data_IF_797261843893
#
_entry.id   IF_797261843893
#
_cell.length_a   1.000
_cell.length_b   1.000
_cell.length_c   1.000
_cell.angle_alpha   90.00
_cell.angle_beta   90.00
_cell.angle_gamma   90.00
#
_symmetry.space_group_name_H-M   'P 1'
#
loop_
_entity.id
_entity.type
_entity.pdbx_description
1 polymer ?
#
# COMPACT_ATOMS: atom_id res chain seq x y z
N UNK A 1 -10.14 -15.46 40.11
CA UNK A 1 -10.15 -14.12 39.94
C UNK A 1 -9.90 -13.03 38.94
N UNK A 2 -8.54 -13.43 38.02
CA UNK A 2 -8.57 -12.30 36.75
C UNK A 2 -9.78 -12.66 35.82
N UNK A 3 -9.90 -13.50 35.14
CA UNK A 3 -11.10 -13.84 34.04
C UNK A 3 -12.10 -13.17 34.63
N UNK A 4 -12.71 -13.50 35.93
CA UNK A 4 -13.87 -12.41 36.39
C UNK A 4 -13.87 -11.19 35.95
N UNK A 5 -12.49 -10.72 36.69
CA UNK A 5 -12.40 -9.20 36.37
C UNK A 5 -12.28 -8.66 34.93
N UNK A 6 -11.88 -9.44 34.17
CA UNK A 6 -11.72 -9.31 32.81
C UNK A 6 -12.84 -8.91 32.16
N UNK A 7 -13.83 -10.31 32.79
CA UNK A 7 -15.35 -9.68 32.74
C UNK A 7 -16.08 -8.97 32.50
N UNK A 8 -15.77 -8.91 34.24
CA UNK A 8 -16.96 -7.83 34.38
C UNK A 8 -16.52 -6.34 33.98
N UNK A 9 -15.17 -5.79 34.15
CA UNK A 9 -14.62 -4.67 33.38
C UNK A 9 -14.70 -4.68 31.74
N UNK A 10 -15.17 -5.72 30.72
CA UNK A 10 -15.13 -5.34 29.62
C UNK A 10 -16.79 -5.29 29.32
N UNK A 11 -17.86 -5.26 30.66
CA UNK A 11 -18.89 -4.94 30.55
C UNK A 11 -19.37 -3.60 30.91
N UNK A 12 -18.59 -3.53 31.63
CA UNK A 12 -18.63 -1.36 31.83
C UNK A 12 -18.05 -0.97 30.45
N UNK A 13 -16.44 -1.50 30.14
CA UNK A 13 -16.36 -0.14 29.10
C UNK A 13 -17.45 -0.52 27.93
N UNK A 14 -18.14 -1.49 27.70
CA UNK A 14 -19.12 -1.70 26.43
C UNK A 14 -20.20 -0.92 26.39
N UNK A 15 -20.80 -0.91 28.46
CA UNK A 15 -21.89 0.15 28.96
C UNK A 15 -21.65 1.52 28.25
N UNK A 16 -20.06 1.53 28.64
CA UNK A 16 -19.38 3.64 28.77
C UNK A 16 -19.50 4.01 26.94
N UNK A 17 -19.05 3.10 26.30
CA UNK A 17 -18.96 2.93 25.07
C UNK A 17 -20.56 3.11 23.69
N UNK A 18 -21.17 2.27 24.38
CA UNK A 18 -22.57 2.35 23.82
C UNK A 18 -23.90 2.74 24.40
N UNK A 19 -23.72 3.41 25.84
CA UNK A 19 -24.77 4.53 26.12
C UNK A 19 -25.08 5.70 25.76
N UNK A 20 -24.27 6.90 25.09
CA UNK A 20 -24.61 7.52 24.10
C UNK A 20 -25.60 7.30 23.16
N UNK A 21 -25.39 6.39 22.90
CA UNK A 21 -26.67 5.55 21.50
C UNK A 21 -27.92 5.08 21.60
N UNK A 22 -27.85 4.87 23.01
CA UNK A 22 -29.24 4.38 23.90
C UNK A 22 -30.20 4.82 24.08
N UNK A 23 -31.74 5.23 23.49
CA UNK A 23 -32.39 6.20 23.56
C UNK A 23 -33.42 5.76 24.69
N UNK A 24 -33.65 4.54 24.87
CA UNK A 24 -34.36 4.44 26.07
C UNK A 24 -33.54 4.27 27.21
N UNK A 25 -33.75 5.41 28.15
CA UNK A 25 -33.05 5.21 29.13
C UNK A 25 -33.82 4.20 30.63
N UNK A 26 -34.80 3.55 30.50
CA UNK A 26 -35.23 2.38 31.01
C UNK A 26 -34.24 1.30 30.43
N UNK A 27 -34.14 0.78 29.60
CA UNK A 27 -33.38 -0.45 28.94
C UNK A 27 -32.09 0.02 29.66
N UNK A 28 -31.54 1.26 29.36
CA UNK A 28 -30.19 1.55 30.03
C UNK A 28 -30.21 1.23 31.53
N UNK A 29 -31.67 1.38 32.36
CA UNK A 29 -30.99 1.86 33.50
C UNK A 29 -30.73 -0.22 34.05
N UNK A 30 -31.78 -1.15 33.65
CA UNK A 30 -32.00 -2.41 33.37
C UNK A 30 -30.76 -2.67 33.08
N UNK A 31 -30.08 -2.33 31.91
CA UNK A 31 -28.13 -2.88 31.09
C UNK A 31 -27.09 -2.50 32.62
N UNK A 32 -27.26 -1.46 32.90
CA UNK A 32 -26.29 -0.98 34.03
C UNK A 32 -26.30 -1.50 34.95
N UNK A 33 -28.02 -1.83 35.22
CA UNK A 33 -27.82 -3.17 36.86
C UNK A 33 -27.08 -4.73 36.32
N UNK A 34 -27.37 -5.07 35.07
CA UNK A 34 -26.82 -6.35 34.97
C UNK A 34 -25.38 -6.35 34.71
N UNK A 35 -24.77 -5.22 34.65
CA UNK A 35 -23.00 -5.43 34.39
C UNK A 35 -22.25 -6.04 35.40
N UNK A 36 -22.87 -6.64 36.48
CA UNK A 36 -22.15 -7.21 37.38
C UNK A 36 -22.15 -9.00 36.74
N UNK A 37 -23.45 -9.32 36.62
CA UNK A 37 -23.87 -10.55 36.48
C UNK A 37 -24.35 -11.41 34.86
N UNK A 38 -24.74 -10.39 34.16
CA UNK A 38 -24.78 -10.78 32.85
C UNK A 38 -23.75 -11.57 32.11
N UNK A 39 -23.65 -12.45 31.18
CA UNK A 39 -23.14 -13.08 30.42
C UNK A 39 -22.42 -12.13 29.60
N UNK A 40 -21.41 -12.47 29.02
CA UNK A 40 -20.50 -10.81 28.26
C UNK A 40 -21.02 -11.21 26.91
N UNK A 41 -21.34 -12.42 25.89
CA UNK A 41 -21.98 -12.43 24.71
C UNK A 41 -23.50 -11.88 24.85
N UNK A 42 -24.57 -12.51 25.68
CA UNK A 42 -25.66 -11.52 26.12
C UNK A 42 -25.76 -10.33 25.85
N UNK A 43 -25.07 -9.86 27.08
CA UNK A 43 -25.16 -8.23 27.58
C UNK A 43 -24.26 -7.80 26.42
N UNK A 44 -23.55 -8.02 25.45
CA UNK A 44 -22.89 -7.49 24.57
C UNK A 44 -24.47 -7.15 23.26
N UNK A 45 -25.21 -8.26 22.87
CA UNK A 45 -26.02 -8.41 21.91
C UNK A 45 -27.26 -7.13 22.35
N UNK A 46 -27.82 -7.48 23.41
CA UNK A 46 -28.97 -6.81 24.10
C UNK A 46 -28.79 -5.41 24.43
N UNK A 47 -27.43 -4.34 24.63
CA UNK A 47 -26.90 -3.30 24.30
C UNK A 47 -26.62 -2.67 23.08
N UNK A 48 -26.36 -3.84 21.84
CA UNK A 48 -25.61 -3.33 20.55
C UNK A 48 -27.30 -3.32 19.91
N UNK A 49 -28.81 -4.01 20.78
CA UNK A 49 -30.17 -3.77 20.11
C UNK A 49 -30.48 -2.71 20.80
N UNK A 50 -30.53 -2.27 21.83
CA UNK A 50 -30.88 -1.10 22.69
C UNK A 50 -30.22 0.27 22.27
N UNK A 51 -29.16 0.15 21.50
CA UNK A 51 -28.09 0.99 20.91
C UNK A 51 -28.39 1.45 19.57
N UNK A 52 -29.25 0.58 18.63
CA UNK A 52 -29.12 0.39 17.22
C UNK A 52 -28.19 0.19 17.04
N UNK A 53 -27.01 -0.40 17.06
CA UNK A 53 -25.61 -0.31 16.80
C UNK A 53 -25.24 -2.38 16.32
N UNK A 54 -26.40 -2.96 16.19
CA UNK A 54 -25.77 -4.54 16.23
C UNK A 54 -24.87 -4.33 14.88
N UNK A 55 -24.64 -4.05 13.85
CA UNK A 55 -23.91 -4.24 12.42
C UNK A 55 -22.43 -3.94 12.89
N UNK A 56 -22.69 -2.75 13.97
CA UNK A 56 -20.97 -2.20 14.06
C UNK A 56 -20.47 -2.74 15.41
N UNK A 57 -21.50 -3.14 16.26
CA UNK A 57 -21.01 -3.81 17.72
C UNK A 57 -20.52 -5.36 17.32
N UNK A 58 -21.79 -5.71 16.96
CA UNK A 58 -21.98 -7.49 16.68
C UNK A 58 -21.25 -7.57 15.35
N UNK A 59 -20.95 -7.04 14.04
CA UNK A 59 -20.55 -7.38 12.96
C UNK A 59 -21.24 -7.28 12.18
N UNK A 60 -20.83 -7.22 10.69
CA UNK A 60 -21.68 -6.46 9.61
C UNK A 60 -22.63 -7.98 8.80
N UNK A 61 -22.27 -8.92 9.23
CA UNK A 61 -23.17 -10.29 8.69
C UNK A 61 -22.92 -11.23 9.70
N UNK A 62 -24.04 -12.41 9.55
CA UNK A 62 -23.56 -13.62 10.32
C UNK A 62 -22.41 -13.81 10.79
N UNK A 63 -21.17 -14.09 9.59
CA UNK A 63 -19.96 -15.02 10.34
C UNK A 63 -19.01 -14.17 11.35
N UNK A 64 -19.30 -12.29 10.86
CA UNK A 64 -18.99 -11.70 11.90
C UNK A 64 -19.49 -11.81 13.23
N UNK A 65 -20.36 -11.89 13.26
CA UNK A 65 -21.53 -11.73 14.46
C UNK A 65 -21.56 -13.06 15.39
N UNK A 66 -21.18 -14.35 14.65
CA UNK A 66 -20.68 -15.77 15.09
C UNK A 66 -19.25 -15.58 16.03
N UNK A 67 -18.13 -14.45 14.87
CA UNK A 67 -16.92 -14.41 15.61
C UNK A 67 -16.85 -13.57 16.36
N UNK A 68 -17.37 -12.75 16.78
CA UNK A 68 -17.75 -11.80 17.72
C UNK A 68 -18.20 -12.57 19.18
N UNK A 69 -18.94 -13.52 18.76
CA UNK A 69 -19.78 -13.80 19.95
C UNK A 69 -18.54 -15.31 20.52
N UNK A 70 -17.81 -15.80 19.42
CA UNK A 70 -17.00 -16.58 19.95
C UNK A 70 -15.85 -15.97 20.62
N UNK A 71 -15.37 -15.00 20.58
CA UNK A 71 -14.49 -13.74 21.20
C UNK A 71 -15.38 -13.27 22.31
N UNK A 72 -16.10 -12.90 22.75
CA UNK A 72 -16.91 -12.13 23.92
C UNK A 72 -16.93 -13.41 24.80
N UNK A 73 -17.65 -15.18 24.48
CA UNK A 73 -17.40 -15.79 25.29
C UNK A 73 -15.14 -16.19 25.37
N UNK A 74 -14.49 -16.57 24.92
CA UNK A 74 -12.97 -16.66 25.76
C UNK A 74 -13.22 -15.73 26.11
N UNK A 75 -13.66 -14.52 26.11
CA UNK A 75 -13.69 -13.52 27.21
C UNK A 75 -13.79 -13.53 28.47
N UNK A 76 -15.12 -13.67 28.68
CA UNK A 76 -16.21 -14.31 30.00
C UNK A 76 -15.48 -15.39 30.49
N UNK A 77 -14.84 -16.62 29.73
CA UNK A 77 -13.90 -17.72 30.50
C UNK A 77 -12.70 -17.37 30.70
N UNK A 78 -11.90 -16.28 30.23
CA UNK A 78 -10.54 -15.77 30.27
C UNK A 78 -9.93 -16.51 29.55
N UNK A 79 -9.59 -17.24 28.60
CA UNK A 79 -8.95 -17.98 27.50
C UNK A 79 -8.66 -17.08 26.44
N UNK A 80 -8.77 -16.10 26.54
CA UNK A 80 -8.48 -15.02 25.56
C UNK A 80 -6.99 -14.06 25.90
N UNK A 81 -7.44 -14.02 27.40
CA UNK A 81 -6.17 -13.29 27.89
C UNK A 81 -5.11 -14.13 28.65
N UNK A 82 -5.48 -15.96 28.77
CA UNK A 82 -4.50 -16.34 29.76
C UNK A 82 -2.43 -16.93 28.84
N UNK A 83 -3.44 -16.60 27.63
CA UNK A 83 -1.52 -17.07 27.09
C UNK A 83 -1.54 -15.59 26.06
N UNK A 84 -0.67 -14.70 26.39
CA UNK A 84 -0.64 -13.80 25.09
C UNK A 84 0.38 -13.76 23.85
N UNK A 85 1.22 -15.32 24.13
CA UNK A 85 1.51 -15.90 22.69
C UNK A 85 0.76 -16.36 21.73
N UNK A 86 -0.33 -16.98 22.24
CA UNK A 86 -1.24 -17.74 21.37
C UNK A 86 -2.02 -16.24 20.72
N UNK A 87 -2.39 -15.22 21.69
CA UNK A 87 -3.05 -14.38 21.62
C UNK A 87 -1.93 -13.37 20.32
N UNK A 88 -0.97 -12.94 19.98
CA UNK A 88 0.16 -12.54 19.78
C UNK A 88 -0.02 -13.09 18.35
N UNK A 89 0.28 -14.07 17.88
CA UNK A 89 -0.04 -15.24 16.46
C UNK A 89 -1.62 -14.67 15.64
N UNK A 90 -2.48 -14.51 16.67
CA UNK A 90 -3.62 -14.29 16.45
C UNK A 90 -4.00 -12.89 16.08
N UNK A 91 -3.31 -12.04 16.78
CA UNK A 91 -3.44 -10.50 16.09
C UNK A 91 -2.73 -9.74 15.50
N UNK A 92 -1.49 -10.70 14.92
CA UNK A 92 -0.39 -10.44 14.02
C UNK A 92 -1.33 -10.14 12.82
N UNK A 93 -2.57 -11.29 11.90
CA UNK A 93 -3.43 -10.51 11.08
C UNK A 93 -4.46 -9.87 10.96
N UNK A 94 -4.42 -9.40 12.26
CA UNK A 94 -5.91 -8.54 12.68
C UNK A 94 -5.73 -7.10 13.24
N UNK A 95 -6.57 -6.20 12.38
CA UNK A 95 -6.61 -4.99 13.61
C UNK A 95 -8.01 -4.92 14.12
N UNK A 96 -8.55 -5.87 14.15
CA UNK A 96 -9.70 -5.77 14.67
C UNK A 96 -10.51 -7.21 14.77
N UNK A 97 -11.48 -7.89 16.35
CA UNK A 97 -11.65 -8.83 16.27
C UNK A 97 -12.87 -9.80 15.18
N UNK A 98 -13.71 -8.91 15.27
CA UNK A 98 -14.83 -8.71 14.30
C UNK A 98 -15.14 -9.71 12.66
N UNK A 99 -13.73 -10.21 12.40
CA UNK A 99 -12.87 -10.28 10.79
C UNK A 99 -12.50 -9.50 10.06
N UNK A 100 -11.60 -9.70 8.96
CA UNK A 100 -10.66 -9.33 8.26
C UNK A 100 -11.40 -7.72 7.41
N UNK A 101 -12.62 -8.22 7.38
CA UNK A 101 -13.65 -7.26 6.91
C UNK A 101 -13.97 -5.75 7.61
N UNK A 102 -13.27 -6.01 9.11
CA UNK A 102 -14.04 -5.29 9.92
C UNK A 102 -12.83 -3.83 9.92
N UNK A 103 -13.87 -2.37 9.33
CA UNK A 103 -13.15 -1.57 9.94
C UNK A 103 -13.30 -0.28 10.98
N UNK A 104 -14.18 -0.69 12.08
CA UNK A 104 -14.08 -0.38 13.57
C UNK A 104 -14.12 -1.03 14.64
N UNK A 105 -14.01 -1.09 15.85
CA UNK A 105 -13.71 -1.89 16.70
C UNK A 105 -15.48 -2.35 17.10
N UNK A 106 -15.60 -3.26 17.34
CA UNK A 106 -16.77 -4.05 17.82
C UNK A 106 -16.93 -4.59 19.28
N UNK A 107 -17.65 -4.94 19.82
CA UNK A 107 -17.87 -5.31 21.04
C UNK A 107 -16.88 -6.56 21.58
N UNK A 108 -16.64 -7.16 21.15
CA UNK A 108 -15.02 -8.08 21.37
C UNK A 108 -13.97 -7.64 21.32
N UNK A 109 -13.61 -6.26 20.36
CA UNK A 109 -12.37 -5.66 20.65
C UNK A 109 -12.64 -4.44 22.00
N UNK A 110 -13.91 -4.06 21.93
CA UNK A 110 -13.65 -3.24 23.56
C UNK A 110 -13.61 -4.41 24.13
N UNK A 111 -14.09 -5.87 24.55
CA UNK A 111 -14.07 -5.93 25.52
C UNK A 111 -12.74 -6.98 25.72
N UNK A 112 -11.60 -7.38 25.06
CA UNK A 112 -11.00 -8.20 25.28
C UNK A 112 -10.00 -7.06 25.55
N UNK A 113 -10.05 -5.88 25.09
CA UNK A 113 -9.28 -4.36 25.51
C UNK A 113 -8.88 -4.49 27.08
N UNK A 114 -10.73 -4.00 26.98
CA UNK A 114 -10.79 -3.90 28.70
C UNK A 114 -10.38 -4.85 29.93
N UNK A 115 -10.02 -6.20 29.30
CA UNK A 115 -9.80 -7.34 30.30
C UNK A 115 -8.29 -7.62 29.92
N UNK A 116 -7.60 -7.06 28.63
CA UNK A 116 -5.91 -7.03 29.08
C UNK A 116 -5.26 -5.62 29.26
N UNK A 117 -5.83 -4.79 29.10
CA UNK A 117 -5.62 -3.47 29.34
C UNK A 117 -4.65 -2.86 30.70
N UNK A 118 -4.57 -3.27 31.75
CA UNK A 118 -4.04 -3.34 33.18
C UNK A 118 -2.67 -4.47 33.11
N UNK A 119 -2.90 -5.65 32.24
CA UNK A 119 -1.69 -6.46 32.10
C UNK A 119 -0.75 -6.01 31.33
N UNK A 120 -1.29 -5.95 30.15
CA UNK A 120 -0.48 -5.24 29.25
C UNK A 120 0.23 -3.75 29.28
N UNK A 121 -0.46 -2.42 30.14
CA UNK A 121 0.31 -1.49 30.11
C UNK A 121 1.30 -1.33 31.41
N UNK A 122 1.59 -2.76 32.23
CA UNK A 122 2.58 -2.58 32.97
C UNK A 122 3.47 -3.60 32.90
N UNK A 123 3.41 -4.13 31.49
CA UNK A 123 4.83 -5.09 30.99
C UNK A 123 5.73 -4.29 30.83
N UNK A 124 7.07 -4.44 31.42
CA UNK A 124 8.46 -3.81 30.95
C UNK A 124 8.63 -4.10 29.08
N UNK A 125 9.22 -3.13 28.97
CA UNK A 125 9.64 -2.99 27.66
C UNK A 125 10.00 -4.21 26.96
N UNK A 126 11.20 -5.61 27.35
CA UNK A 126 11.34 -6.77 26.53
C UNK A 126 9.81 -7.86 26.44
N UNK A 127 9.19 -7.81 27.46
CA UNK A 127 7.96 -8.31 27.69
C UNK A 127 6.97 -7.43 26.58
N UNK A 128 6.96 -6.43 26.16
CA UNK A 128 5.92 -5.81 25.14
C UNK A 128 6.41 -6.11 23.73
N UNK A 129 7.54 -5.89 23.65
CA UNK A 129 8.82 -6.90 22.27
C UNK A 129 8.59 -7.73 21.81
N UNK A 130 8.13 -8.70 22.70
CA UNK A 130 8.03 -10.07 22.76
C UNK A 130 5.86 -10.34 22.59
N UNK A 131 5.56 -9.56 22.73
CA UNK A 131 4.18 -9.47 21.91
C UNK A 131 3.67 -7.94 21.19
N UNK A 132 4.64 -7.89 20.39
CA UNK A 132 4.01 -6.49 19.26
C UNK A 132 2.40 -6.59 19.21
N UNK A 133 1.77 -7.29 18.30
CA UNK A 133 0.83 -7.04 17.69
C UNK A 133 -0.37 -6.96 19.27
N UNK A 134 -0.47 -7.69 20.51
CA UNK A 134 -1.25 -7.29 21.26
C UNK A 134 -0.72 -6.72 21.92
N UNK A 135 0.07 -5.79 22.38
CA UNK A 135 0.43 -4.12 22.43
C UNK A 135 0.03 -3.19 21.69
N UNK A 136 0.60 -3.35 20.36
CA UNK A 136 -0.51 -2.54 19.35
C UNK A 136 -2.04 -2.12 19.30
N UNK A 137 -2.26 -3.73 19.78
CA UNK A 137 -3.99 -3.44 20.19
C UNK A 137 -4.66 -3.06 21.17
N UNK A 138 -3.65 -2.97 21.98
CA UNK A 138 -3.93 -2.51 23.26
C UNK A 138 -3.88 -0.60 23.20
N UNK A 139 -2.87 -0.39 22.88
CA UNK A 139 -2.43 0.82 22.30
C UNK A 139 -3.57 1.62 21.23
N UNK A 140 -3.64 1.04 20.29
CA UNK A 140 -4.03 1.57 19.44
C UNK A 140 -5.73 1.93 20.04
N UNK A 141 -6.51 0.72 20.69
CA UNK A 141 -7.96 0.94 21.46
C UNK A 141 -7.54 2.08 22.30
N UNK A 142 -6.84 2.04 23.51
CA UNK A 142 -6.24 3.34 24.07
C UNK A 142 -6.58 4.50 23.81
N UNK A 143 -6.34 4.84 22.64
CA UNK A 143 -6.17 5.86 21.99
C UNK A 143 -7.21 6.09 21.40
N UNK A 144 -8.26 5.72 20.99
CA UNK A 144 -9.61 5.67 20.40
C UNK A 144 -10.32 6.35 20.92
N UNK A 145 -11.16 7.79 20.38
CA UNK A 145 -12.10 8.64 21.14
C UNK A 145 -13.63 8.33 21.72
N UNK A 146 -13.55 6.74 21.25
CA UNK A 146 -14.28 6.34 22.00
C UNK A 146 -14.32 5.82 23.39
N UNK A 147 -13.10 5.14 24.00
CA UNK A 147 -12.05 4.41 24.78
C UNK A 147 -11.94 5.69 25.36
N UNK A 148 -11.23 6.95 24.93
CA UNK A 148 -10.58 7.97 26.19
C UNK A 148 -12.12 8.09 26.87
N UNK A 149 -13.16 8.44 25.90
CA UNK A 149 -14.47 9.05 26.48
C UNK A 149 -15.07 8.18 28.25
N UNK A 150 -14.73 7.11 27.42
CA UNK A 150 -15.55 5.62 27.84
C UNK A 150 -14.77 5.25 29.38
N UNK A 151 -13.40 5.01 28.94
CA UNK A 151 -12.35 4.47 29.80
C UNK A 151 -11.86 5.34 30.99
N UNK A 152 -12.25 6.73 30.88
CA UNK A 152 -11.72 7.43 31.81
C UNK A 152 -13.12 7.43 33.59
N UNK A 153 -14.32 6.40 32.93
CA UNK A 153 -15.09 6.67 33.83
C UNK A 153 -15.34 5.23 34.49
N UNK A 154 -14.12 4.29 33.67
CA UNK A 154 -14.29 2.78 34.63
C UNK A 154 -13.19 3.05 35.83
N UNK A 155 -12.94 1.80 36.98
CA UNK A 155 -12.34 1.66 37.99
C UNK A 155 -11.04 0.52 37.97
N UNK A 156 -10.02 0.51 38.01
CA UNK A 156 -9.30 2.23 37.50
C UNK A 156 -9.31 2.49 36.52
N UNK A 157 -9.16 3.56 36.29
CA UNK A 157 -9.29 4.53 34.53
C UNK A 157 -8.64 3.54 33.96
N UNK A 158 -8.80 3.95 32.81
CA UNK A 158 -8.09 3.64 30.89
C UNK A 158 -7.69 4.60 30.95
N UNK A 159 -6.29 4.72 30.97
CA UNK A 159 -5.69 5.75 30.33
C UNK A 159 -4.96 5.65 28.94
N UNK A 160 -4.66 6.73 28.17
CA UNK A 160 -4.43 6.23 26.45
C UNK A 160 -2.82 5.94 27.19
N UNK A 161 -2.77 4.45 26.21
CA UNK A 161 -1.07 4.19 26.36
C UNK A 161 -0.06 3.57 25.33
N UNK A 162 0.62 4.23 25.22
CA UNK A 162 1.81 4.22 24.37
C UNK A 162 2.67 3.00 24.67
N UNK A 163 2.84 2.03 23.50
CA UNK A 163 3.91 0.88 23.05
C UNK A 163 5.89 1.45 23.58
N UNK A 164 6.56 0.95 24.51
CA UNK A 164 7.46 1.26 24.34
C UNK A 164 8.63 0.95 23.50
N UNK A 165 8.72 2.35 22.68
CA UNK A 165 9.86 1.72 21.25
C UNK A 165 11.14 1.63 21.48
N UNK A 166 11.96 2.02 23.01
CA UNK A 166 13.00 2.04 23.14
C UNK A 166 13.49 0.57 23.15
N UNK A 167 14.72 -0.25 22.59
CA UNK A 167 14.91 -1.36 23.07
C UNK A 167 14.52 -2.64 21.77
N UNK A 168 13.49 -2.20 21.09
CA UNK A 168 12.93 -2.86 20.13
C UNK A 168 13.68 -3.22 19.51
N UNK A 169 14.20 -4.37 19.21
CA UNK A 169 14.41 -5.46 18.32
C UNK A 169 14.72 -5.36 16.70
N UNK A 170 15.45 -4.46 16.50
CA UNK A 170 15.71 -4.01 14.42
C UNK A 170 15.68 -5.76 14.15
N UNK A 171 14.87 -5.69 13.28
CA UNK A 171 14.23 -6.95 12.61
C UNK A 171 15.46 -6.94 11.48
N UNK A 172 15.95 -8.24 11.78
CA UNK A 172 17.36 -8.39 10.01
C UNK A 172 17.05 -7.89 9.03
N UNK A 173 17.90 -7.23 9.08
CA UNK A 173 17.35 -6.64 7.19
C UNK A 173 17.20 -7.65 6.34
N UNK A 174 16.05 -7.60 5.31
CA UNK A 174 15.68 -8.49 4.04
C UNK A 174 16.67 -8.01 3.24
N UNK A 175 18.33 -8.83 2.95
CA UNK A 175 19.24 -8.33 2.34
C UNK A 175 18.77 -7.77 0.84
N UNK A 176 19.76 -6.57 0.55
CA UNK A 176 19.56 -6.25 -0.53
C UNK A 176 19.51 -7.24 -2.20
N UNK A 177 18.37 -7.23 -3.02
CA UNK A 177 18.14 -8.15 -4.00
C UNK A 177 19.86 -8.40 -4.98
N UNK A 178 20.10 -9.32 -4.73
CA UNK A 178 21.89 -9.27 -5.25
C UNK A 178 21.44 -8.91 -6.64
N UNK A 179 22.19 -7.84 -7.18
CA UNK A 179 22.60 -7.22 -8.92
C UNK A 179 22.62 -8.61 -9.44
N UNK A 180 21.97 -8.98 -10.65
CA UNK A 180 22.22 -10.07 -11.51
C UNK A 180 23.70 -10.07 -12.08
N UNK A 181 24.89 -10.81 -11.69
CA UNK A 181 25.83 -10.62 -12.08
C UNK A 181 26.03 -11.14 -13.57
N UNK A 182 26.61 -9.74 -13.62
CA UNK A 182 26.92 -9.44 -15.68
C UNK A 182 28.38 -10.23 -15.69
N UNK A 183 28.21 -11.31 -16.49
CA UNK A 183 29.40 -12.09 -17.03
C UNK A 183 30.19 -11.25 -17.58
N UNK A 184 31.93 -11.58 -17.48
CA UNK A 184 32.47 -10.84 -17.90
C UNK A 184 34.25 -12.05 -18.15
N UNK A 185 34.44 -12.30 -19.30
CA UNK A 185 35.26 -12.78 -19.23
C UNK A 185 37.11 -12.46 -19.21
N UNK A 186 37.84 -12.91 -19.05
CA UNK A 186 39.05 -12.22 -18.57
C UNK A 186 40.12 -11.48 -18.77
N UNK A 187 41.52 -11.28 -17.89
CA UNK A 187 42.48 -10.65 -18.05
C UNK A 187 43.08 -9.28 -17.30
N UNK A 188 43.77 -8.62 -17.53
CA UNK A 188 44.97 -9.10 -16.88
C UNK A 188 45.62 -7.89 -16.36
N UNK A 189 46.76 -9.09 -15.01
CA UNK A 189 47.73 -8.14 -14.14
C UNK A 189 47.71 -6.97 -13.53
N UNK A 190 48.58 -6.89 -12.74
CA UNK A 190 49.05 -5.76 -11.28
C UNK A 190 49.04 -5.84 -9.78
N UNK A 191 50.25 -5.94 -9.82
CA UNK A 191 50.51 -5.93 -7.95
C UNK A 191 51.56 -4.89 -7.51
N UNK A 192 51.62 -5.00 -6.39
CA UNK A 192 52.86 -4.09 -5.35
C UNK A 192 51.78 -3.03 -5.04
N UNK A 193 51.61 -2.98 -3.55
CA UNK A 193 52.40 -2.64 -2.53
C UNK A 193 52.46 -1.05 -2.21
N UNK A 194 52.67 -0.86 -1.04
CA UNK A 194 52.74 -1.40 0.20
C UNK A 194 52.26 -0.40 1.61
N UNK A 195 51.94 -0.56 2.80
CA UNK A 195 53.10 -0.92 3.83
C UNK A 195 52.26 -0.79 4.93
N UNK A 196 53.45 -1.39 5.46
CA UNK A 196 53.45 -2.04 7.22
C UNK A 196 52.67 -1.61 8.81
N UNK A 197 52.00 -2.41 8.92
CA UNK A 197 52.10 -2.31 10.75
C UNK A 197 51.61 -3.39 11.52
N UNK A 198 52.56 -4.14 12.43
CA UNK A 198 51.78 -5.00 13.40
C UNK A 198 53.17 -5.36 14.21
N UNK A 199 52.92 -5.19 15.56
CA UNK A 199 51.78 -6.73 16.55
C UNK A 199 51.27 -5.98 17.28
N UNK A 200 51.05 -7.00 18.01
CA UNK A 200 50.96 -8.30 19.02
C UNK A 200 50.26 -9.05 19.66
N UNK A 201 50.60 -10.40 20.16
CA UNK A 201 50.21 -11.49 20.69
C UNK A 201 49.51 -11.51 22.38
N UNK A 202 48.57 -12.55 22.50
CA UNK A 202 48.16 -13.44 23.86
C UNK A 202 47.08 -14.34 23.01
N UNK A 203 46.98 -15.50 23.22
CA UNK A 203 47.75 -16.12 24.04
C UNK A 203 47.40 -17.13 24.68
N UNK A 204 46.72 -18.01 26.14
CA UNK A 204 46.37 -19.44 24.59
C UNK A 204 45.45 -20.53 25.82
N UNK A 205 45.06 -21.66 25.67
CA UNK A 205 45.68 -22.44 24.82
C UNK A 205 45.14 -24.33 25.25
N UNK A 206 44.43 -24.61 24.00
CA UNK A 206 43.98 -26.16 24.17
C UNK A 206 42.94 -26.60 25.34
N UNK A 207 43.03 -28.31 25.00
CA UNK A 207 43.12 -29.49 24.15
C UNK A 207 41.77 -29.67 24.09
N UNK A 208 41.66 -30.69 22.80
CA UNK A 208 41.23 -31.94 22.09
C UNK A 208 40.94 -32.87 23.65
N UNK A 209 40.15 -34.23 22.82
CA UNK A 209 40.62 -34.55 21.36
C UNK A 209 39.14 -34.91 20.93
N UNK A 210 38.17 -35.66 19.87
CA UNK A 210 38.90 -36.74 19.20
C UNK A 210 38.19 -37.83 18.17
N UNK A 211 38.31 -38.84 18.06
CA UNK A 211 37.95 -39.95 16.85
C UNK A 211 36.43 -40.29 16.82
N UNK A 212 35.55 -40.19 15.93
CA UNK A 212 35.36 -41.35 15.13
C UNK A 212 35.26 -42.71 15.83
N UNK A 213 34.70 -44.02 15.03
CA UNK A 213 34.15 -44.38 13.36
C UNK A 213 32.84 -45.39 13.81
N UNK A 214 32.51 -45.80 12.93
CA UNK A 214 31.36 -47.05 13.06
C UNK A 214 30.40 -46.85 11.89
N UNK A 215 30.78 -47.86 10.86
CA UNK A 215 29.28 -48.37 9.51
C UNK A 215 29.02 -49.91 9.58
N UNK A 216 27.94 -50.27 8.73
CA UNK A 216 27.54 -51.40 8.42
C UNK A 216 26.03 -50.84 7.56
N UNK A 217 25.37 -51.78 6.43
CA UNK A 217 26.02 -52.39 5.58
C UNK A 217 25.53 -53.87 5.99
N UNK A 218 24.94 -54.38 5.12
CA UNK A 218 24.16 -54.25 3.62
C UNK A 218 22.46 -54.84 3.97
N UNK A 219 22.15 -55.13 2.27
CA UNK A 219 22.04 -55.76 1.25
C UNK A 219 20.87 -54.67 0.47
N UNK A 220 20.41 -54.71 -0.74
CA UNK A 220 20.39 -55.79 -2.29
C UNK A 220 19.12 -56.37 -1.88
N UNK A 221 18.01 -56.19 -2.82
CA UNK A 221 18.14 -56.77 -4.29
C UNK A 221 17.27 -57.62 -4.31
N UNK A 222 16.59 -58.20 -5.66
CA UNK A 222 16.07 -57.97 -6.86
C UNK A 222 15.13 -58.74 -7.50
N UNK A 223 14.20 -58.22 -8.94
CA UNK A 223 13.98 -57.87 -9.74
C UNK A 223 13.36 -58.25 -10.73
N UNK A 224 12.58 -56.92 -11.48
CA UNK A 224 11.90 -57.52 -13.03
C UNK A 224 10.34 -58.09 -13.00
N UNK A 225 9.60 -58.23 -13.83
CA UNK A 225 9.12 -57.76 -15.34
C UNK A 225 7.57 -57.67 -15.63
N UNK A 226 7.16 -56.87 -15.97
CA UNK A 226 7.24 -56.37 -18.02
C UNK A 226 6.37 -55.49 -18.22
N UNK A 227 6.26 -54.74 -19.30
CA UNK A 227 5.44 -54.39 -20.02
C UNK A 227 5.95 -54.49 -21.69
N UNK A 228 4.60 -54.87 -22.50
CA UNK A 228 4.54 -54.20 -23.85
C UNK A 228 3.13 -53.31 -24.06
N UNK A 229 3.66 -52.14 -24.67
CA UNK A 229 3.43 -51.80 -26.25
C UNK A 229 2.51 -52.54 -26.90
N UNK A 230 2.03 -51.61 -28.69
CA UNK A 230 2.37 -50.70 -28.87
C UNK A 230 1.67 -49.74 -30.03
N UNK A 231 1.14 -49.18 -30.77
CA UNK A 231 2.50 -48.38 -31.03
C UNK A 231 2.02 -46.38 -31.92
N UNK A 232 2.77 -45.77 -32.18
CA UNK A 232 3.41 -45.05 -33.47
C UNK A 232 2.65 -45.28 -34.78
N UNK A 233 2.77 -44.57 -35.85
CA UNK A 233 3.48 -43.42 -36.41
C UNK A 233 3.33 -42.52 -37.37
N UNK A 234 4.26 -41.26 -37.55
CA UNK A 234 4.23 -40.83 -38.82
C UNK A 234 3.32 -40.02 -39.65
N UNK A 235 3.39 -39.39 -40.55
CA UNK A 235 4.43 -37.91 -40.99
C UNK A 235 3.89 -37.45 -42.03
N UNK A 236 4.42 -36.10 -42.61
CA UNK A 236 4.54 -35.24 -43.60
C UNK A 236 3.44 -34.65 -44.30
N UNK A 237 2.93 -33.48 -44.52
CA UNK A 237 3.46 -32.53 -45.01
C UNK A 237 3.77 -32.39 -46.56
N UNK A 238 3.30 -31.24 -47.41
CA UNK A 238 3.03 -30.89 -48.22
C UNK A 238 1.49 -29.93 -48.76
N UNK A 239 1.28 -29.05 -49.79
CA UNK A 239 1.81 -27.84 -50.30
C UNK A 239 1.09 -27.32 -51.13
N UNK A 240 0.36 -25.99 -51.32
CA UNK A 240 1.00 -24.99 -51.68
C UNK A 240 0.75 -24.52 -53.46
N UNK A 241 -0.13 -23.85 -54.00
CA UNK A 241 0.39 -22.99 -55.17
C UNK A 241 -1.58 -22.71 -55.64
N UNK A 242 -1.29 -21.83 -56.93
CA UNK A 242 -0.87 -20.34 -56.94
C UNK A 242 -1.53 -19.67 -58.08
N UNK A 243 -1.44 -18.34 -58.04
CA UNK A 243 -1.68 -17.22 -59.13
C UNK A 243 -3.45 -17.09 -59.05
N UNK A 244 -3.73 -15.58 -59.82
CA UNK A 244 -3.79 -14.93 -60.21
C UNK A 244 -3.48 -14.22 -61.64
N UNK A 245 -3.64 -13.40 -62.10
CA UNK A 245 -3.99 -12.42 -63.38
C UNK A 245 -5.38 -12.99 -63.76
N UNK A 246 -6.03 -11.85 -64.92
CA UNK A 246 -5.55 -10.79 -65.10
C UNK A 246 -7.20 -9.61 -65.56
N UNK A 247 -6.98 -8.35 -65.80
CA UNK A 247 -6.00 -7.70 -66.42
C UNK A 247 -7.02 -5.99 -66.70
N UNK A 248 -5.81 -5.29 -66.55
CA UNK A 248 -6.25 -4.19 -67.11
C UNK A 248 -7.75 -2.83 -67.41
N UNK A 249 -8.07 -2.11 -67.55
CA UNK A 249 -6.87 -0.46 -68.44
C UNK A 249 -7.43 0.83 -68.16
N UNK A 250 -6.51 1.91 -67.25
CA UNK A 250 -6.75 2.63 -68.53
C UNK A 250 -7.39 3.79 -68.60
N UNK A 251 -7.42 5.11 -68.36
CA UNK A 251 -5.71 5.53 -68.66
C UNK A 251 -5.82 7.49 -68.31
N UNK A 252 -4.93 8.05 -68.06
CA UNK A 252 -4.48 9.19 -67.62
C UNK A 252 -3.47 10.03 -68.89
N UNK A 253 -3.76 11.11 -69.36
CA UNK A 253 -2.58 12.08 -69.41
C UNK A 253 -3.18 13.23 -68.71
N UNK A 254 -2.17 13.60 -67.77
CA UNK A 254 -1.37 15.23 -68.18
C UNK A 254 -1.85 16.39 -67.85
N UNK A 255 -1.88 16.89 -66.66
CA UNK A 255 -0.55 18.00 -66.14
C UNK A 255 -0.44 19.31 -66.77
N UNK A 256 -1.14 20.16 -66.93
CA UNK A 256 -0.97 21.76 -66.87
C UNK A 256 0.22 21.61 -65.81
N UNK A 257 0.59 23.12 -65.30
CA UNK A 257 1.89 23.04 -64.24
C UNK A 257 1.69 25.07 -63.79
N UNK A 258 1.65 24.87 -62.47
CA UNK A 258 1.32 26.19 -61.66
C UNK A 258 0.31 25.87 -60.97
N UNK A 259 0.22 26.24 -59.54
CA UNK A 259 1.42 27.51 -58.32
C UNK A 259 0.97 28.84 -57.98
N UNK A 260 1.11 28.71 -56.76
CA UNK A 260 1.67 28.08 -55.43
C UNK A 260 0.99 28.03 -54.33
N UNK A 261 1.63 27.94 -53.14
CA UNK A 261 0.92 28.07 -52.00
C UNK A 261 0.30 26.36 -51.36
N UNK A 262 1.22 25.44 -51.30
CA UNK A 262 1.50 23.90 -51.00
C UNK A 262 1.44 23.49 -49.34
N UNK A 263 0.54 23.10 -49.05
CA UNK A 263 0.41 22.53 -47.89
C UNK A 263 1.29 21.44 -47.80
N UNK A 264 2.96 21.41 -46.47
CA UNK A 264 3.45 20.46 -46.60
C UNK A 264 2.91 19.56 -45.54
N UNK A 265 3.09 18.11 -46.28
CA UNK A 265 2.79 17.28 -45.23
C UNK A 265 4.47 16.97 -44.54
N UNK A 266 4.65 17.62 -43.41
CA UNK A 266 5.55 17.41 -42.34
C UNK A 266 5.31 16.65 -41.87
N UNK A 267 6.22 15.37 -41.57
CA UNK A 267 6.89 14.44 -40.73
C UNK A 267 7.38 15.08 -39.63
N UNK A 268 6.22 14.65 -38.23
CA UNK A 268 6.94 15.46 -37.13
C UNK A 268 8.13 16.40 -36.97
N UNK A 269 7.89 17.30 -36.71
CA UNK A 269 9.17 17.94 -36.08
C UNK A 269 9.34 17.81 -34.60
N UNK A 270 10.89 17.40 -34.57
CA UNK A 270 10.96 17.59 -32.89
C UNK A 270 10.89 18.51 -31.96
N UNK A 271 9.47 19.10 -31.76
CA UNK A 271 8.76 19.58 -30.63
C UNK A 271 9.42 19.70 -29.65
N UNK A 272 10.34 20.54 -28.56
CA UNK A 272 11.10 19.97 -27.35
C UNK A 272 9.86 19.28 -25.99
N UNK A 273 10.71 18.80 -25.48
CA UNK A 273 9.28 18.60 -24.46
C UNK A 273 9.00 19.65 -23.53
N UNK A 274 8.06 19.88 -23.65
CA UNK A 274 7.00 20.91 -23.12
C UNK A 274 5.69 20.12 -21.93
N UNK A 275 5.96 20.84 -20.44
CA UNK A 275 4.84 20.40 -19.54
C UNK A 275 3.52 19.92 -20.07
N UNK A 276 2.87 21.46 -21.01
CA UNK A 276 1.81 21.04 -21.37
C UNK A 276 1.57 19.77 -22.17
N UNK A 277 2.60 19.16 -22.83
CA UNK A 277 2.61 17.82 -23.41
C UNK A 277 1.86 17.07 -22.49
N UNK A 278 2.04 17.01 -21.36
CA UNK A 278 1.25 15.88 -20.14
C UNK A 278 0.14 16.50 -19.54
N UNK A 279 -0.81 15.59 -20.00
CA UNK A 279 -2.36 15.37 -19.50
C UNK A 279 -2.60 14.70 -17.88
N UNK A 280 -2.59 16.07 -17.34
CA UNK A 280 -2.69 16.24 -15.72
C UNK A 280 -3.89 16.07 -15.40
N UNK A 281 -4.57 15.49 -14.50
CA UNK A 281 -5.94 15.61 -14.11
C UNK A 281 -5.74 15.25 -12.64
N UNK A 282 -7.19 15.99 -12.16
CA UNK A 282 -7.33 15.47 -11.06
C UNK A 282 -8.12 14.21 -11.06
N UNK A 283 -7.75 13.15 -10.32
CA UNK A 283 -8.45 11.68 -10.24
C UNK A 283 -8.59 11.65 -8.67
N UNK A 284 -9.99 10.86 -8.63
CA UNK A 284 -10.44 9.86 -7.56
C UNK A 284 -10.59 8.85 -6.83
N UNK A 285 -9.61 7.90 -5.96
CA UNK A 285 -9.81 6.75 -5.72
C UNK A 285 -10.88 6.31 -5.45
N UNK A 286 -11.79 5.53 -6.29
CA UNK A 286 -12.76 4.96 -5.57
C UNK A 286 -13.26 3.56 -5.17
N UNK A 287 -11.97 2.97 -6.30
CA UNK A 287 -11.48 1.69 -4.95
C UNK A 287 -9.97 1.38 -5.22
N UNK A 288 -9.56 0.35 -3.56
CA UNK A 288 -8.23 0.22 -3.79
C UNK A 288 -8.24 -0.96 -3.01
N UNK A 289 -7.04 -1.99 -3.98
CA UNK A 289 -6.86 -3.42 -2.94
C UNK A 289 -5.15 -3.37 -3.34
N UNK A 290 -4.83 -4.63 -2.33
CA UNK A 290 -3.29 -4.75 -2.46
C UNK A 290 -3.05 -5.73 -3.87
N UNK A 291 -1.40 -5.54 -4.50
CA UNK A 291 -1.51 -6.44 -5.85
C UNK A 291 -1.51 -8.13 -5.31
N UNK A 292 -1.86 -8.84 -5.92
CA UNK A 292 -1.95 -9.91 -5.74
C UNK A 292 -0.41 -10.50 -5.87
N UNK A 293 0.42 -9.87 -6.76
CA UNK A 293 1.66 -10.90 -6.91
C UNK A 293 2.55 -9.87 -6.70
N UNK A 294 2.33 -8.84 -5.52
CA UNK A 294 3.25 -7.59 -5.83
C UNK A 294 3.41 -7.37 -4.36
N UNK A 295 3.78 -7.58 -2.86
CA UNK A 295 4.05 -6.87 -1.40
C UNK A 295 4.02 -5.11 -1.55
N UNK A 296 4.48 -4.21 -2.39
CA UNK A 296 4.71 -2.96 -2.81
C UNK A 296 3.95 -2.42 -3.46
N UNK A 297 2.91 -2.60 -4.52
CA UNK A 297 2.39 -2.42 -5.05
C UNK A 297 0.46 -2.23 -4.55
N UNK A 298 0.14 -1.34 -5.13
CA UNK A 298 -1.54 -1.07 -4.97
C UNK A 298 -2.32 -1.26 -6.33
N UNK A 299 -3.38 -1.86 -6.82
CA UNK A 299 -4.31 -1.49 -7.61
C UNK A 299 -5.12 -0.79 -7.10
N UNK A 300 -5.43 0.18 -7.69
CA UNK A 300 -6.28 1.40 -7.65
C UNK A 300 -7.27 1.31 -8.60
N UNK A 301 -8.45 1.52 -8.32
CA UNK A 301 -10.11 2.58 -9.67
C UNK A 301 -9.94 3.63 -9.07
N UNK A 302 -9.69 4.20 -10.42
CA UNK A 302 -9.19 6.10 -9.73
C UNK A 302 -10.54 6.65 -11.14
N UNK A 303 -11.18 7.27 -10.75
CA UNK A 303 -12.32 8.32 -11.45
C UNK A 303 -11.37 9.60 -11.75
N UNK A 304 -11.53 9.39 -13.43
CA UNK A 304 -10.49 10.93 -13.57
C UNK A 304 -11.80 11.79 -14.49
N UNK A 305 -13.18 11.76 -13.80
CA UNK A 305 -14.03 12.27 -15.24
C UNK A 305 -14.73 11.55 -15.98
N UNK A 306 -14.09 10.46 -16.57
CA UNK A 306 -14.40 9.78 -18.13
C UNK A 306 -15.58 9.33 -18.41
N UNK A 307 -16.10 9.25 -19.35
CA UNK A 307 -17.10 8.58 -19.84
C UNK A 307 -17.19 7.13 -19.58
N UNK A 308 -16.04 6.27 -19.67
CA UNK A 308 -15.88 4.82 -20.16
C UNK A 308 -15.85 4.97 -18.32
N UNK A 309 -15.56 5.14 -17.23
CA UNK A 309 -15.49 5.10 -16.08
C UNK A 309 -14.44 5.13 -15.44
N UNK A 310 -13.95 4.71 -13.98
CA UNK A 310 -12.53 4.71 -13.23
C UNK A 310 -11.54 4.14 -14.20
N UNK A 311 -10.26 4.70 -14.43
CA UNK A 311 -9.02 3.47 -14.23
C UNK A 311 -8.42 3.37 -13.66
N UNK A 312 -8.05 1.80 -14.16
CA UNK A 312 -7.23 0.66 -13.45
C UNK A 312 -6.39 1.42 -13.20
N UNK A 313 -5.46 1.55 -12.24
CA UNK A 313 -4.17 2.46 -12.11
C UNK A 313 -3.37 1.00 -10.89
N UNK A 314 -2.13 1.18 -11.15
CA UNK A 314 -1.03 0.83 -9.82
C UNK A 314 0.59 1.28 -9.19
N UNK A 315 0.01 1.71 -8.25
CA UNK A 315 1.17 2.63 -7.46
C UNK A 315 1.97 1.85 -6.65
N UNK A 316 3.45 2.78 -6.02
CA UNK A 316 4.29 1.55 -5.46
C UNK A 316 4.20 2.33 -4.03
N UNK A 317 2.64 2.38 -3.41
CA UNK A 317 2.67 3.25 -2.40
C UNK A 317 2.41 2.68 -1.04
N UNK A 318 2.27 1.02 -1.11
CA UNK A 318 1.95 0.24 -0.13
C UNK A 318 3.13 0.94 1.28
N UNK A 319 3.99 0.66 0.97
CA UNK A 319 5.05 1.00 2.46
C UNK A 319 5.26 2.65 2.59
N UNK A 320 4.91 3.53 1.66
CA UNK A 320 4.51 5.01 2.40
C UNK A 320 3.18 5.35 2.76
N UNK A 321 2.13 4.99 2.04
CA UNK A 321 1.05 5.54 2.29
C UNK A 321 -0.36 4.30 2.73
N UNK A 322 -0.65 4.14 3.91
CA UNK A 322 -1.69 3.00 4.38
C UNK A 322 -3.35 3.27 3.06
N UNK A 323 -3.66 1.86 3.13
CA UNK A 323 -4.88 1.87 2.13
C UNK A 323 -5.94 2.69 2.63
N UNK A 324 -6.17 3.11 4.39
CA UNK A 324 -6.92 3.63 4.59
C UNK A 324 -6.87 5.32 4.08
N UNK A 325 -5.74 5.78 4.02
CA UNK A 325 -5.44 6.98 3.51
C UNK A 325 -5.60 7.24 2.01
N UNK A 326 -5.62 6.19 1.78
CA UNK A 326 -5.44 6.39 0.01
C UNK A 326 -7.28 6.06 -0.39
N UNK A 327 -8.28 5.43 0.21
CA UNK A 327 -9.44 5.22 0.36
C UNK A 327 -10.46 6.77 -0.17
N UNK A 328 -11.09 6.57 -1.15
CA UNK A 328 -11.43 8.23 -1.20
C UNK A 328 -10.68 9.48 -1.68
N UNK A 329 -9.61 9.39 -1.60
CA UNK A 329 -8.25 10.00 -1.82
C UNK A 329 -8.40 11.16 -2.86
N UNK A 330 -8.71 11.98 -3.15
CA UNK A 330 -8.55 12.74 -4.35
C UNK A 330 -6.79 13.07 -4.95
N UNK A 331 -6.55 12.85 -5.64
CA UNK A 331 -5.15 12.82 -6.34
C UNK A 331 -4.76 13.30 -7.69
N UNK A 332 -3.83 13.77 -8.07
CA UNK A 332 -3.02 13.74 -9.31
C UNK A 332 -2.91 13.01 -9.95
N UNK A 333 -3.27 12.77 -11.20
CA UNK A 333 -2.64 11.84 -12.45
C UNK A 333 -2.39 12.06 -13.55
N UNK A 334 -1.37 11.18 -14.03
CA UNK A 334 -0.96 11.75 -15.42
C UNK A 334 -1.96 10.82 -16.41
N UNK A 335 -2.64 11.19 -17.29
CA UNK A 335 -3.35 10.44 -18.07
C UNK A 335 -2.90 10.02 -18.94
N UNK A 336 -2.34 10.48 -20.08
CA UNK A 336 -1.72 10.29 -21.38
C UNK A 336 -0.74 9.87 -21.45
N UNK A 337 -0.04 8.92 -20.75
CA UNK A 337 0.95 8.15 -20.67
C UNK A 337 0.66 6.84 -21.34
N UNK A 338 1.33 5.82 -22.22
CA UNK A 338 1.75 4.61 -22.48
C UNK A 338 0.86 3.71 -21.52
N UNK A 339 -0.37 3.07 -21.48
CA UNK A 339 -0.51 2.05 -20.58
C UNK A 339 1.03 0.62 -20.24
N UNK A 340 0.85 0.87 -18.83
CA UNK A 340 2.33 0.07 -18.86
C UNK A 340 1.98 -1.32 -18.19
N UNK A 341 2.57 -2.56 -18.19
CA UNK A 341 2.22 -3.86 -17.93
C UNK A 341 3.45 -4.02 -16.19
N UNK A 342 2.85 -3.63 -14.98
CA UNK A 342 3.25 -4.59 -14.37
C UNK A 342 3.09 -5.53 -13.72
N UNK A 343 3.52 -6.67 -13.12
CA UNK A 343 3.55 -8.20 -12.82
C UNK A 343 2.45 -8.55 -13.22
N UNK A 344 2.48 -8.35 -14.63
CA UNK A 344 0.93 -8.95 -15.65
C UNK A 344 -0.28 -8.15 -15.34
N UNK A 345 -0.40 -7.39 -14.98
CA UNK A 345 -1.44 -6.32 -14.44
C UNK A 345 -0.85 -4.85 -15.28
N UNK A 346 -2.38 -4.15 -15.77
CA UNK A 346 -2.30 -3.05 -16.65
C UNK A 346 -2.54 -1.77 -15.86
N UNK A 347 -1.61 -1.26 -15.96
CA UNK A 347 -1.86 0.66 -15.22
C UNK A 347 -2.31 1.35 -16.47
N UNK A 348 -3.22 1.94 -16.60
CA UNK A 348 -4.04 3.11 -17.35
C UNK A 348 -3.63 4.59 -17.06
N UNK A 349 -2.91 4.99 -16.14
CA UNK A 349 -2.48 6.18 -15.58
C UNK A 349 -1.27 5.97 -14.27
N UNK A 350 -1.07 7.21 -14.00
CA UNK A 350 0.09 6.91 -12.95
C UNK A 350 -0.14 7.84 -11.87
N UNK A 351 0.28 7.89 -10.56
CA UNK A 351 -0.14 8.89 -9.69
C UNK A 351 0.60 9.85 -9.27
N UNK A 352 0.79 11.34 -9.72
CA UNK A 352 1.98 11.76 -9.90
C UNK A 352 2.27 12.11 -7.90
N UNK A 353 3.19 11.97 -7.51
CA UNK A 353 3.97 12.00 -5.97
C UNK A 353 4.97 12.72 -5.94
N UNK A 354 4.65 13.25 -4.48
CA UNK A 354 5.80 14.03 -3.79
C UNK A 354 7.01 12.51 -3.39
N UNK A 355 8.16 12.90 -3.60
CA UNK A 355 9.16 11.88 -2.83
C UNK A 355 10.15 13.16 -2.01
N UNK A 356 10.16 12.54 -0.93
CA UNK A 356 11.08 13.89 0.14
C UNK A 356 12.59 14.03 -0.62
N UNK A 357 13.14 15.15 0.05
CA UNK A 357 14.12 15.55 -0.94
C UNK A 357 15.22 15.05 -0.34
N UNK A 358 15.30 13.82 0.82
CA UNK A 358 16.38 12.76 1.13
C UNK A 358 16.52 11.76 0.32
N UNK A 359 15.54 11.58 -0.71
CA UNK A 359 15.12 10.19 -1.33
C UNK A 359 13.65 9.76 -0.86
N UNK A 360 13.31 8.03 -1.30
CA UNK A 360 12.21 7.35 -0.97
C UNK A 360 12.13 6.83 0.51
N UNK A 361 13.53 6.77 1.11
CA UNK A 361 13.48 6.63 2.97
C UNK A 361 13.49 7.23 3.23
N UNK A 362 12.86 9.07 3.30
CA UNK A 362 11.87 9.95 3.86
C UNK A 362 11.06 9.64 3.61
N UNK A 363 10.25 9.04 2.37
CA UNK A 363 8.83 8.66 2.17
C UNK A 363 8.56 9.51 1.03
N UNK A 364 6.97 8.81 0.93
CA UNK A 364 6.35 9.32 -0.81
C UNK A 364 5.32 9.24 -0.68
N UNK A 365 4.22 10.66 -1.09
CA UNK A 365 2.98 11.28 -0.83
C UNK A 365 2.35 11.50 -2.24
N UNK A 366 1.35 11.30 -2.58
CA UNK A 366 0.09 11.29 -3.15
C UNK A 366 -0.06 13.09 -3.56
N UNK A 367 0.22 14.14 -4.35
CA UNK A 367 0.03 15.67 -4.62
C UNK A 367 -1.58 15.55 -4.51
N UNK A 368 -1.89 16.31 -3.40
CA UNK A 368 -3.51 16.93 -3.22
C UNK A 368 -3.97 17.96 -4.22
N UNK A 369 -4.85 17.99 -4.83
CA UNK A 369 -5.50 18.82 -5.65
C UNK A 369 -6.00 20.04 -5.06
N UNK A 370 -6.67 21.08 -5.71
CA UNK A 370 -7.13 22.24 -4.13
C UNK A 370 -8.16 21.82 -3.80
N UNK A 371 -8.94 22.49 -2.58
CA UNK A 371 -10.57 22.05 -2.20
C UNK A 371 -11.48 22.47 -3.28
N UNK A 372 -12.22 21.67 -3.71
CA UNK A 372 -13.28 21.62 -4.31
C UNK A 372 -13.63 21.16 -5.62
N UNK A 373 -11.66 20.53 -5.90
CA UNK A 373 -11.95 19.77 -7.11
C UNK A 373 -12.57 18.61 -7.11
N UNK A 374 -13.14 18.17 -8.31
CA UNK A 374 -13.83 17.21 -9.03
C UNK A 374 -13.01 16.26 -10.32
N UNK A 375 -13.30 14.92 -10.01
CA UNK A 375 -12.53 13.77 -11.05
C UNK A 375 -12.64 14.61 -12.38
N UNK A 376 -11.43 14.47 -13.44
CA UNK A 376 -11.52 15.47 -14.76
C UNK A 376 -11.15 16.98 -14.77
N UNK A 377 -11.13 17.38 -13.43
CA UNK A 377 -10.64 19.00 -13.82
C UNK A 377 -9.03 18.98 -14.44
N UNK A 378 -8.65 19.96 -15.09
CA UNK A 378 -7.41 19.53 -15.28
C UNK A 378 -6.58 20.34 -14.66
N UNK A 379 -5.39 19.95 -14.74
CA UNK A 379 -4.01 20.90 -13.91
C UNK A 379 -3.21 21.41 -15.10
N UNK A 380 -2.70 22.40 -14.83
CA UNK A 380 -1.92 23.47 -15.73
C UNK A 380 -0.71 23.25 -15.17
N UNK A 381 0.59 23.61 -15.42
CA UNK A 381 2.11 24.33 -15.60
C UNK A 381 1.54 25.96 -15.65
N UNK A 382 1.40 26.98 -14.73
CA UNK A 382 1.33 28.31 -14.92
C UNK A 382 2.27 28.85 -15.95
N UNK A 383 1.51 29.75 -16.50
CA UNK A 383 1.75 30.29 -17.76
C UNK A 383 1.76 28.92 -19.17
N UNK A 384 1.08 27.57 -18.78
CA UNK A 384 0.82 27.08 -19.41
C UNK A 384 -0.58 26.78 -20.25
N UNK A 385 -1.86 27.18 -19.56
CA UNK A 385 -2.86 27.18 -19.43
C UNK A 385 -3.56 27.46 -21.11
N UNK A 386 -4.50 26.73 -21.38
CA UNK A 386 -5.23 26.80 -22.60
C UNK A 386 -4.92 25.65 -23.38
N UNK A 387 -3.36 25.31 -23.32
CA UNK A 387 -2.77 24.18 -24.50
C UNK A 387 -3.02 22.74 -24.33
N UNK A 388 -3.54 22.19 -25.31
CA UNK A 388 -3.84 20.87 -25.61
C UNK A 388 -2.65 20.08 -25.35
N UNK A 389 -2.91 18.88 -24.32
CA UNK A 389 -1.88 17.74 -24.06
C UNK A 389 -1.41 16.63 -25.26
N UNK A 390 -0.48 16.09 -25.59
CA UNK A 390 -0.59 15.02 -26.93
C UNK A 390 -1.86 13.98 -26.12
N UNK A 391 -2.20 13.47 -27.12
CA UNK A 391 -3.65 12.26 -27.12
C UNK A 391 -2.87 11.00 -26.39
N UNK A 392 -1.49 10.61 -26.68
CA UNK A 392 -0.76 9.80 -26.16
C UNK A 392 0.80 10.30 -26.12
N UNK A 393 1.33 9.99 -25.16
CA UNK A 393 2.79 10.37 -25.18
C UNK A 393 3.52 9.40 -25.53
N UNK A 394 4.33 9.46 -26.92
CA UNK A 394 5.39 8.75 -27.81
C UNK A 394 6.91 8.15 -26.21
N UNK A 395 6.75 7.15 -26.21
CA UNK A 395 7.72 6.71 -24.86
C UNK A 395 9.23 6.44 -25.74
N UNK A 396 9.53 6.78 -27.25
CA UNK A 396 10.57 7.22 -27.64
C UNK A 396 10.82 8.51 -28.11
N UNK A 397 9.77 9.55 -27.62
CA UNK A 397 10.42 10.66 -27.55
C UNK A 397 10.53 11.54 -26.27
N UNK A 398 10.55 9.90 -25.04
CA UNK A 398 10.75 10.96 -23.90
C UNK A 398 10.28 11.98 -23.44
N UNK A 399 9.25 12.32 -23.69
CA UNK A 399 8.64 13.84 -22.89
C UNK A 399 8.77 13.98 -21.72
N UNK A 400 8.20 12.43 -21.01
CA UNK A 400 7.90 12.63 -19.52
C UNK A 400 9.22 13.11 -18.82
N UNK A 401 10.36 12.42 -19.20
CA UNK A 401 11.72 12.12 -18.70
C UNK A 401 12.37 12.81 -18.91
N UNK A 402 12.05 14.13 -19.85
CA UNK A 402 12.93 15.08 -20.24
C UNK A 402 12.30 16.46 -19.08
N UNK A 403 10.93 16.51 -18.64
CA UNK A 403 10.59 17.43 -17.82
C UNK A 403 10.57 16.95 -16.57
N UNK A 404 10.46 16.34 -16.33
CA UNK A 404 10.22 15.27 -14.52
C UNK A 404 11.05 15.72 -13.68
N UNK A 405 13.03 16.00 -14.35
CA UNK A 405 13.83 16.64 -13.61
C UNK A 405 13.05 18.24 -12.75
N UNK A 406 12.32 18.73 -13.46
CA UNK A 406 11.56 20.10 -13.24
C UNK A 406 10.56 20.17 -12.01
N UNK A 407 9.72 18.59 -11.82
CA UNK A 407 8.92 18.77 -11.21
C UNK A 407 9.35 18.92 -9.49
N UNK A 408 8.78 19.78 -9.10
CA UNK A 408 9.41 19.85 -7.80
C UNK A 408 8.12 20.48 -6.56
N UNK A 409 8.53 20.26 -5.52
CA UNK A 409 7.61 21.18 -4.09
C UNK A 409 8.32 22.46 -3.84
N UNK A 410 8.04 23.71 -3.64
CA UNK A 410 8.47 24.97 -3.15
C UNK A 410 8.47 24.62 -1.21
N UNK A 411 9.25 25.98 -0.81
CA UNK A 411 9.28 26.04 0.61
C UNK A 411 7.62 25.98 1.20
N UNK A 412 6.44 26.14 0.45
CA UNK A 412 5.24 26.39 0.90
C UNK A 412 4.12 25.07 0.99
N UNK A 413 5.79 24.10 -0.10
CA UNK A 413 4.97 22.42 -0.29
C UNK A 413 3.89 22.94 -1.63
N UNK A 414 3.58 24.50 -2.08
CA UNK A 414 3.13 23.98 -3.29
C UNK A 414 3.91 23.52 -4.64
N UNK A 415 3.18 22.45 -5.33
CA UNK A 415 3.34 21.61 -6.62
C UNK A 415 3.79 22.39 -7.40
N UNK A 416 5.27 22.30 -8.21
CA UNK A 416 5.27 23.24 -9.36
C UNK A 416 6.34 22.66 -10.44
N UNK A 417 6.87 23.28 -11.15
CA UNK A 417 7.95 22.87 -12.42
C UNK A 417 8.52 23.96 -12.83
N UNK A 418 10.00 23.51 -12.71
CA UNK A 418 11.05 24.69 -12.87
C UNK A 418 11.43 24.47 -14.42
N UNK A 419 11.07 25.76 -14.88
CA UNK A 419 11.54 26.10 -16.63
C UNK A 419 11.31 27.33 -17.13
N UNK A 420 11.29 27.30 -18.19
CA UNK A 420 11.28 28.65 -18.99
C UNK A 420 9.22 28.73 -19.58
N UNK A 421 8.27 29.75 -19.03
CA UNK A 421 7.34 29.66 -19.97
C UNK A 421 7.07 30.04 -21.27
N UNK A 422 6.56 29.90 -22.22
CA UNK A 422 5.99 30.42 -23.53
C UNK A 422 6.20 31.95 -23.60
N UNK A 423 5.74 32.99 -22.54
CA UNK A 423 6.26 34.40 -22.60
C UNK A 423 7.90 34.51 -22.70
N UNK A 424 8.21 33.96 -21.84
CA UNK A 424 10.10 33.98 -22.07
C UNK A 424 10.89 33.54 -22.67
N UNK A 425 10.97 33.01 -24.01
CA UNK A 425 11.46 32.48 -24.84
C UNK A 425 12.50 31.24 -24.47
N UNK A 426 13.13 30.39 -25.40
CA UNK A 426 13.85 29.21 -25.22
C UNK A 426 15.04 29.38 -24.06
N UNK A 427 15.82 30.87 -24.18
CA UNK A 427 16.89 31.36 -23.08
C UNK A 427 16.63 31.87 -22.08
N UNK A 428 14.79 32.10 -21.52
CA UNK A 428 14.34 32.64 -20.72
C UNK A 428 14.93 31.95 -19.37
N UNK A 429 14.80 32.78 -18.22
CA UNK A 429 14.63 32.41 -16.72
C UNK A 429 13.87 31.21 -16.37
N UNK A 430 14.76 30.07 -16.08
CA UNK A 430 14.32 29.08 -15.55
C UNK A 430 13.25 29.65 -13.95
N UNK A 431 12.03 29.43 -13.54
CA UNK A 431 11.38 29.72 -12.66
C UNK A 431 10.59 28.70 -11.90
N UNK A 432 9.85 28.68 -10.76
CA UNK A 432 9.05 27.34 -10.38
C UNK A 432 7.92 28.12 -10.90
N UNK A 433 7.17 27.18 -11.63
CA UNK A 433 5.75 27.22 -11.84
C UNK A 433 4.37 26.61 -11.39
N UNK A 434 3.94 27.24 -10.74
CA UNK A 434 2.57 26.13 -10.06
C UNK A 434 2.00 25.46 -10.54
N UNK A 435 1.87 24.16 -10.49
CA UNK A 435 1.19 22.84 -11.02
C UNK A 435 -0.37 23.59 -10.36
N UNK A 436 -1.73 24.17 -11.01
CA UNK A 436 -2.60 24.73 -10.63
C UNK A 436 -4.04 24.30 -11.38
N UNK A 437 -5.59 24.66 -11.05
CA UNK A 437 -6.66 23.92 -11.33
C UNK A 437 -7.02 25.68 -11.24
N UNK A 438 -8.50 25.84 -12.01
CA UNK A 438 -9.07 26.42 -11.92
C UNK A 438 -9.72 27.42 -10.22
N UNK A 439 -9.17 26.06 -9.32
CA UNK A 439 -9.57 26.34 -7.70
C UNK A 439 -8.95 26.42 -6.94
N UNK A 440 -7.64 26.52 -7.10
CA UNK A 440 -6.21 26.60 -6.89
C UNK A 440 -4.93 25.79 -7.04
N UNK A 441 -4.43 26.48 -6.36
CA UNK A 441 -2.73 25.17 -6.29
C UNK A 441 -2.85 23.86 -6.23
N UNK A 442 -1.91 22.85 -6.50
CA UNK A 442 -2.15 21.39 -5.94
C UNK A 442 -0.83 21.63 -5.38
N UNK A 443 -0.84 20.74 -3.93
CA UNK A 443 0.23 20.78 -2.89
C UNK A 443 0.45 19.19 -2.44
N UNK A 444 1.56 19.42 -1.85
CA UNK A 444 2.04 18.09 -1.27
C UNK A 444 1.67 18.12 0.24
N UNK A 445 1.03 17.08 0.69
CA UNK A 445 0.48 17.34 1.99
C UNK A 445 1.75 17.73 3.00
N UNK A 446 3.01 16.94 3.09
CA UNK A 446 3.84 17.22 4.44
C UNK A 446 5.39 17.81 3.56
N UNK A 447 5.87 17.62 2.54
CA UNK A 447 6.93 17.40 2.20
C UNK A 447 7.13 18.67 1.39
N UNK A 448 8.46 19.71 1.96
CA UNK A 448 8.74 20.49 1.24
C UNK A 448 10.07 20.63 0.28
N UNK A 449 10.73 21.02 -0.82
CA UNK A 449 11.68 20.51 -1.80
C UNK A 449 11.82 19.60 -2.48
N UNK A 450 10.74 18.53 -2.73
CA UNK A 450 10.42 17.65 -2.75
C UNK A 450 10.68 17.21 -4.41
N UNK A 451 10.91 16.05 -5.12
CA UNK A 451 10.79 15.88 -6.57
C UNK A 451 9.49 15.24 -6.64
N UNK A 452 8.98 15.74 -7.90
CA UNK A 452 7.91 14.82 -8.04
C UNK A 452 8.25 13.77 -9.13
N UNK A 453 7.17 12.38 -9.26
CA UNK A 453 7.27 11.65 -10.07
C UNK A 453 5.97 11.20 -9.52
#
# INVERSE_FOLDING_TARGET
MAAANGAARARQLLLEVFSPFVQDQAALSTLASSVASAKLPAFAADLANAAGKTTTALGADQKAQAETSAWLSKIEDGSATSDLKSLETTLETRTYLAGPSATSPSAADYALFAALFSQVSALPAAEQHSVPSVTRFVSHLSQTPHVIAAGAKLEPAITPFEAIFEGMPRVPGRAPPEKPKKEKAPGAAGAADADSAKPAKTKGKKPETDAAEGAAKAADAATTEEAPADGKKDKKKDKKDKAAAASAEGSKPAKAKGGAGGASSASPAATEPLPSMVDLRVGKIVGIEKHPDADALYLEQVDFGEPEGPRQVLSGLVNFVPIEQMRNRAVVGICNLKPAAMRGIKSHAMLLCATHKDGKDGGVEPIAPPEGSKPGDRIWVEGYEGMEPEAQLNPKKKIFEAIQPGYCTNQNREAGWVGTGPSDGPDGPKTVRLLRTDKGICMAPNFTEATLS
#
